data_IF_388425252238
#
_entry.id   IF_388425252238
#
_cell.length_a   1.000
_cell.length_b   1.000
_cell.length_c   1.000
_cell.angle_alpha   90.00
_cell.angle_beta   90.00
_cell.angle_gamma   90.00
#
_symmetry.space_group_name_H-M   'P 1'
#
loop_
_entity.id
_entity.type
_entity.pdbx_description
1 polymer ?
#
# COMPACT_ATOMS: atom_id res chain seq x y z
N UNK A 1 14.69 -11.53 -7.45
CA UNK A 1 15.79 -12.00 -8.45
C UNK A 1 15.80 -10.82 -9.31
N UNK A 2 14.62 -9.90 -10.07
CA UNK A 2 14.66 -9.11 -11.05
C UNK A 2 15.38 -7.70 -10.35
N UNK A 3 15.28 -7.60 -9.20
CA UNK A 3 16.03 -6.08 -8.10
C UNK A 3 18.04 -6.57 -8.42
N UNK A 4 18.18 -7.81 -8.17
CA UNK A 4 19.15 -8.52 -8.08
C UNK A 4 19.98 -8.14 -9.27
N UNK A 5 19.35 -8.92 -10.39
CA UNK A 5 19.64 -8.45 -11.51
C UNK A 5 20.02 -7.01 -11.92
N UNK A 6 19.17 -5.85 -12.00
CA UNK A 6 18.95 -4.62 -11.92
C UNK A 6 20.35 -3.70 -11.67
N UNK A 7 20.60 -4.96 -9.97
CA UNK A 7 22.47 -3.72 -9.76
C UNK A 7 23.18 -4.21 -10.38
N UNK A 8 23.33 -6.06 -10.57
CA UNK A 8 24.28 -6.12 -11.22
C UNK A 8 24.59 -5.13 -12.65
N UNK A 9 23.60 -5.18 -13.48
CA UNK A 9 23.60 -4.54 -15.00
C UNK A 9 23.87 -2.85 -14.88
N UNK A 10 23.98 -2.43 -13.40
CA UNK A 10 24.06 -1.25 -12.84
C UNK A 10 23.12 -0.12 -13.41
N UNK A 11 21.77 -0.78 -13.95
CA UNK A 11 20.79 0.26 -14.32
C UNK A 11 20.35 1.41 -13.88
N UNK A 12 20.65 1.80 -12.29
CA UNK A 12 20.47 2.70 -11.45
C UNK A 12 21.69 3.55 -11.37
N UNK A 13 22.56 3.57 -12.28
CA UNK A 13 23.88 4.21 -12.20
C UNK A 13 23.54 5.46 -13.42
N UNK A 14 23.45 6.90 -12.87
CA UNK A 14 23.31 7.69 -14.10
C UNK A 14 24.95 7.54 -14.50
N UNK A 15 25.29 6.96 -15.93
CA UNK A 15 26.16 7.16 -16.43
C UNK A 15 26.36 8.26 -17.29
N UNK A 16 26.57 9.30 -16.58
CA UNK A 16 26.68 10.74 -17.74
C UNK A 16 27.13 10.52 -18.92
N UNK A 17 27.48 11.95 -19.37
CA UNK A 17 28.33 12.23 -20.60
C UNK A 17 29.65 11.50 -21.04
N UNK A 18 30.38 11.26 -20.43
CA UNK A 18 31.82 10.48 -20.28
C UNK A 18 31.65 9.02 -21.27
N UNK A 19 30.22 8.14 -20.73
CA UNK A 19 30.05 6.96 -21.10
C UNK A 19 29.26 7.21 -22.54
N UNK A 20 29.60 6.84 -23.98
CA UNK A 20 29.11 6.50 -25.22
C UNK A 20 27.55 6.18 -25.10
N UNK A 21 27.04 5.72 -24.27
CA UNK A 21 25.68 5.01 -24.57
C UNK A 21 24.45 6.30 -24.64
N UNK A 22 23.78 5.83 -25.80
CA UNK A 22 22.95 6.71 -26.93
C UNK A 22 21.57 6.58 -25.45
N UNK A 23 20.98 8.33 -25.68
CA UNK A 23 20.24 8.52 -25.04
C UNK A 23 18.59 7.60 -25.12
N UNK A 24 18.31 6.41 -25.83
CA UNK A 24 17.39 5.72 -26.10
C UNK A 24 17.49 4.65 -25.03
N UNK A 25 18.84 4.06 -24.35
CA UNK A 25 19.32 3.16 -23.93
C UNK A 25 19.18 4.12 -22.54
N UNK A 26 19.50 4.92 -22.42
CA UNK A 26 19.52 5.61 -20.87
C UNK A 26 18.17 5.55 -20.39
N UNK A 27 17.29 6.26 -21.32
CA UNK A 27 15.67 6.61 -20.91
C UNK A 27 15.09 5.07 -20.93
N UNK A 28 15.38 3.93 -21.45
CA UNK A 28 14.84 2.37 -21.00
C UNK A 28 15.11 2.15 -20.07
N UNK A 29 16.30 2.19 -19.66
CA UNK A 29 16.93 1.78 -18.52
C UNK A 29 16.35 2.19 -16.93
N UNK A 30 16.12 3.54 -17.24
CA UNK A 30 15.43 4.80 -16.41
C UNK A 30 13.91 4.00 -16.33
N UNK A 31 13.56 3.98 -17.00
CA UNK A 31 11.54 3.14 -17.06
C UNK A 31 11.93 2.30 -16.36
N UNK A 32 12.78 1.09 -16.61
CA UNK A 32 12.51 -0.06 -16.24
C UNK A 32 13.42 -0.25 -14.56
N UNK A 33 13.92 0.63 -14.43
CA UNK A 33 14.16 1.10 -13.09
C UNK A 33 13.12 1.67 -12.01
N UNK A 34 12.54 3.16 -12.35
CA UNK A 34 11.31 3.48 -11.97
C UNK A 34 10.13 2.32 -11.53
N UNK A 35 9.99 1.02 -12.61
CA UNK A 35 8.94 0.01 -12.51
C UNK A 35 9.37 -1.08 -10.94
N UNK A 36 10.68 -1.24 -11.38
CA UNK A 36 11.34 -1.91 -10.38
C UNK A 36 11.44 -1.34 -8.63
N UNK A 37 11.54 0.35 -8.75
CA UNK A 37 11.61 0.88 -7.73
C UNK A 37 9.82 0.92 -7.03
N UNK A 38 8.77 0.88 -8.17
CA UNK A 38 7.49 1.04 -7.72
C UNK A 38 7.02 -0.62 -6.99
N UNK A 39 7.57 -1.67 -7.77
CA UNK A 39 7.17 -2.91 -7.13
C UNK A 39 8.54 -3.26 -6.02
N UNK A 40 9.17 -3.05 -5.77
CA UNK A 40 10.04 -2.88 -4.70
C UNK A 40 9.39 -2.22 -3.67
N UNK A 41 9.00 -1.10 -3.27
CA UNK A 41 8.01 -0.23 -2.70
C UNK A 41 7.38 -0.63 -2.45
N UNK A 42 6.02 -1.60 -3.71
CA UNK A 42 4.64 -2.33 -2.89
C UNK A 42 4.99 -3.15 -2.31
N UNK A 43 5.87 -3.90 -2.34
CA UNK A 43 5.98 -5.54 -2.14
C UNK A 43 6.35 -4.83 -0.81
N UNK A 44 7.42 -4.36 -0.16
CA UNK A 44 8.26 -4.08 1.01
C UNK A 44 6.72 -3.47 1.66
N UNK A 45 6.45 -2.70 1.41
CA UNK A 45 5.16 -2.29 1.91
C UNK A 45 4.26 -3.15 2.50
N UNK A 46 3.56 -4.43 1.84
CA UNK A 46 2.91 -5.29 1.85
C UNK A 46 3.26 -5.98 3.18
N UNK A 47 4.32 -6.17 3.36
CA UNK A 47 5.20 -7.35 4.04
C UNK A 47 5.74 -6.78 5.16
N UNK A 48 5.58 -4.90 5.42
CA UNK A 48 6.58 -4.23 6.50
C UNK A 48 7.45 -4.62 6.88
N UNK A 49 8.07 -4.29 5.36
CA UNK A 49 9.62 -4.58 5.59
C UNK A 49 10.34 -3.57 5.40
N UNK A 50 11.43 -3.02 5.27
CA UNK A 50 12.19 -2.11 4.71
C UNK A 50 12.94 -2.12 2.98
N UNK A 51 12.75 -1.18 2.40
CA UNK A 51 12.86 -1.10 0.91
C UNK A 51 14.49 -1.72 0.47
N UNK A 52 14.28 -2.50 -0.46
CA UNK A 52 15.43 -3.77 -0.91
C UNK A 52 16.30 -2.05 -1.63
N UNK A 53 15.73 -1.45 -2.57
CA UNK A 53 16.55 -0.33 -3.08
C UNK A 53 16.37 1.21 -2.06
N UNK A 54 16.98 1.16 -1.09
CA UNK A 54 16.38 2.06 -0.12
C UNK A 54 17.62 3.21 -0.15
N UNK A 55 18.66 3.10 -0.70
CA UNK A 55 20.07 3.78 -0.66
C UNK A 55 20.42 4.44 -2.15
N UNK A 56 19.04 4.52 -3.48
CA UNK A 56 19.33 4.72 -4.37
C UNK A 56 18.83 6.37 -4.65
N UNK A 57 19.40 7.00 -4.94
CA UNK A 57 18.89 8.66 -5.11
C UNK A 57 17.30 8.30 -5.98
N UNK A 58 16.46 9.40 -5.24
CA UNK A 58 14.69 9.29 -5.37
C UNK A 58 14.48 9.47 -6.86
N UNK A 59 15.58 10.67 -7.62
CA UNK A 59 15.17 11.28 -8.70
C UNK A 59 15.51 10.06 -9.73
N UNK A 60 16.18 8.94 -9.24
CA UNK A 60 16.41 7.89 -10.39
C UNK A 60 15.48 7.11 -10.78
N UNK A 61 14.31 6.77 -9.93
CA UNK A 61 13.22 6.55 -9.20
C UNK A 61 12.45 6.89 -10.28
N UNK A 62 12.45 8.38 -11.04
CA UNK A 62 11.52 8.80 -12.13
C UNK A 62 11.56 8.14 -13.64
N UNK A 63 10.59 7.98 -14.66
CA UNK A 63 10.81 7.46 -15.13
C UNK A 63 11.13 8.49 -16.82
N UNK A 64 11.12 9.42 -16.65
CA UNK A 64 12.00 10.75 -16.78
C UNK A 64 12.42 12.15 -16.37
N UNK A 65 13.75 12.62 -16.61
CA UNK A 65 14.14 13.76 -15.34
C UNK A 65 12.93 14.96 -15.58
N UNK A 66 12.89 15.22 -16.69
CA UNK A 66 11.81 16.78 -17.05
C UNK A 66 10.45 16.00 -17.16
N UNK A 67 9.53 16.51 -15.78
CA UNK A 67 8.31 16.41 -15.66
C UNK A 67 7.38 16.45 -16.51
N UNK A 68 6.23 15.50 -17.34
CA UNK A 68 5.35 15.98 -18.41
C UNK A 68 4.48 17.05 -17.82
N UNK A 69 4.08 17.90 -18.61
CA UNK A 69 3.19 19.00 -18.55
C UNK A 69 2.15 18.75 -19.32
N UNK A 70 1.65 17.89 -19.80
CA UNK A 70 0.49 17.60 -20.77
C UNK A 70 -0.16 15.86 -20.06
N UNK A 71 -0.97 15.70 -19.73
CA UNK A 71 -1.86 14.70 -19.40
C UNK A 71 -2.06 13.53 -20.43
N UNK A 72 -1.82 14.15 -21.47
CA UNK A 72 -2.04 12.84 -22.76
C UNK A 72 -0.45 12.88 -22.87
N UNK A 73 0.12 13.11 -22.25
CA UNK A 73 1.93 12.05 -22.55
C UNK A 73 1.94 10.96 -22.23
N UNK A 74 2.51 10.39 -22.90
CA UNK A 74 2.25 8.42 -22.67
C UNK A 74 2.53 7.60 -21.17
N UNK A 75 3.94 9.35 -20.46
CA UNK A 75 4.59 8.77 -19.04
C UNK A 75 4.12 9.88 -18.45
N UNK A 76 2.61 10.35 -18.45
CA UNK A 76 1.74 11.18 -17.37
C UNK A 76 2.04 10.43 -16.48
N UNK A 77 0.90 8.99 -16.59
CA UNK A 77 0.36 8.18 -15.71
C UNK A 77 1.54 7.51 -14.61
N UNK A 78 2.55 7.05 -15.48
CA UNK A 78 3.65 6.39 -14.99
C UNK A 78 4.81 7.56 -13.42
N UNK A 79 4.62 8.23 -14.65
CA UNK A 79 5.40 9.90 -13.72
C UNK A 79 4.91 10.24 -12.36
N UNK A 80 3.39 10.35 -12.55
CA UNK A 80 2.80 10.59 -11.23
C UNK A 80 2.51 9.46 -10.05
N UNK A 81 2.56 8.41 -10.68
CA UNK A 81 2.71 7.18 -10.09
C UNK A 81 3.55 6.72 -9.37
N UNK A 82 5.26 7.27 -9.88
CA UNK A 82 6.53 7.34 -9.33
C UNK A 82 6.44 7.96 -8.10
N UNK A 83 5.69 9.47 -8.38
CA UNK A 83 6.02 10.25 -7.21
C UNK A 83 5.19 9.80 -6.38
N UNK A 84 4.11 9.20 -6.17
CA UNK A 84 3.08 9.30 -5.32
C UNK A 84 4.20 7.89 -4.69
N UNK A 85 4.56 7.06 -5.14
CA UNK A 85 5.56 5.73 -4.90
C UNK A 85 6.44 6.47 -3.84
N UNK A 86 7.34 7.34 -4.15
CA UNK A 86 8.28 8.08 -3.54
C UNK A 86 8.09 8.46 -1.99
N UNK A 87 6.91 8.76 -2.14
CA UNK A 87 5.89 9.47 -0.52
C UNK A 87 5.70 8.14 -0.17
N UNK A 88 5.43 6.98 -0.59
CA UNK A 88 5.21 5.70 0.09
C UNK A 88 6.46 5.21 0.73
N UNK A 89 7.41 5.06 -0.29
CA UNK A 89 8.64 4.66 0.61
C UNK A 89 9.68 5.25 1.73
N UNK A 90 9.32 7.05 1.00
CA UNK A 90 10.00 7.69 2.26
C UNK A 90 9.26 7.67 3.76
N UNK A 91 8.05 7.39 4.01
CA UNK A 91 6.96 6.90 5.14
C UNK A 91 7.43 5.67 5.70
N UNK A 92 7.53 4.55 4.69
CA UNK A 92 7.82 2.97 5.61
C UNK A 92 9.38 3.06 5.43
N UNK A 93 10.10 4.11 5.21
CA UNK A 93 11.51 3.70 5.76
C UNK A 93 11.37 4.60 6.85
N UNK A 94 10.62 5.34 6.91
CA UNK A 94 10.84 6.60 8.17
C UNK A 94 10.37 5.62 9.43
N UNK A 95 9.59 4.47 9.16
CA UNK A 95 9.16 3.48 10.26
C UNK A 95 9.88 2.64 10.88
N UNK A 96 10.72 2.04 9.85
CA UNK A 96 12.07 1.30 9.78
C UNK A 96 13.21 1.60 9.97
N UNK A 97 13.52 2.69 11.30
CA UNK A 97 14.90 3.28 11.67
C UNK A 97 16.21 2.11 11.34
N UNK A 98 16.91 2.30 11.03
CA UNK A 98 18.28 1.29 10.77
C UNK A 98 18.68 1.49 12.61
N UNK A 99 18.60 2.27 13.35
CA UNK A 99 19.66 2.68 14.27
C UNK A 99 19.47 3.38 15.60
N UNK A 100 18.09 3.41 15.89
CA UNK A 100 17.29 3.88 17.30
C UNK A 100 16.52 3.03 18.12
N UNK A 101 17.15 3.05 19.24
CA UNK A 101 16.19 2.53 20.17
C UNK A 101 14.85 2.66 20.69
N UNK A 102 14.10 2.49 20.51
CA UNK A 102 12.16 2.81 20.51
C UNK A 102 11.83 3.74 21.71
N UNK A 103 12.98 3.98 22.36
CA UNK A 103 12.82 5.34 23.71
C UNK A 103 12.32 6.93 23.01
N UNK A 104 12.77 7.23 22.29
CA UNK A 104 12.91 8.37 21.73
C UNK A 104 12.09 8.65 20.25
N UNK A 105 10.60 7.94 19.81
CA UNK A 105 10.38 7.84 18.85
C UNK A 105 8.73 8.86 19.22
N UNK A 106 8.47 9.80 19.78
CA UNK A 106 7.31 10.78 20.27
C UNK A 106 6.86 11.81 19.90
N UNK A 107 8.19 12.28 18.82
CA UNK A 107 8.52 13.74 18.32
C UNK A 107 8.80 13.80 16.93
N UNK A 108 9.00 12.52 16.14
CA UNK A 108 8.80 13.09 14.86
C UNK A 108 8.62 12.96 13.38
N UNK A 109 7.33 11.44 13.78
CA UNK A 109 6.43 11.26 12.93
C UNK A 109 5.19 12.31 12.42
N UNK A 110 5.14 13.18 13.28
CA UNK A 110 4.15 13.98 13.44
C UNK A 110 4.26 15.45 12.04
N UNK A 111 5.75 15.96 12.53
CA UNK A 111 6.21 16.59 11.64
C UNK A 111 6.71 16.22 10.36
N UNK A 112 6.81 14.84 10.00
CA UNK A 112 7.26 14.40 8.67
C UNK A 112 6.10 14.13 8.14
N UNK A 113 4.95 13.42 9.04
CA UNK A 113 3.16 13.61 8.14
C UNK A 113 2.99 14.90 7.91
N UNK A 114 3.04 15.88 8.66
CA UNK A 114 2.74 17.22 7.92
C UNK A 114 3.69 17.46 6.67
N UNK A 115 4.89 17.09 6.77
CA UNK A 115 5.60 17.60 5.37
C UNK A 115 5.10 16.40 3.78
N UNK A 116 4.93 14.99 4.08
CA UNK A 116 4.53 14.19 3.26
C UNK A 116 2.77 15.03 2.68
N UNK A 117 1.76 15.21 3.90
CA UNK A 117 0.58 15.70 3.01
C UNK A 117 0.61 16.62 2.71
N UNK A 118 1.55 17.91 2.93
CA UNK A 118 2.12 18.56 1.97
C UNK A 118 2.54 18.38 0.63
N UNK A 119 3.04 17.87 0.25
CA UNK A 119 3.94 17.03 -0.70
C UNK A 119 2.56 16.46 -1.47
N UNK A 120 1.71 15.30 -1.00
CA UNK A 120 1.16 14.91 -1.66
C UNK A 120 -0.36 16.02 -1.88
N UNK A 121 -0.70 17.00 -1.05
CA UNK A 121 -1.65 18.19 -1.86
C UNK A 121 -1.01 19.05 -2.75
N UNK A 122 -0.06 19.26 -3.00
CA UNK A 122 0.88 19.64 -4.26
C UNK A 122 1.27 19.06 -4.98
N UNK A 123 0.73 17.90 -5.29
CA UNK A 123 0.56 16.50 -6.07
C UNK A 123 -1.18 16.37 -6.17
N UNK A 124 -1.65 17.60 -6.66
CA UNK A 124 -2.61 17.78 -6.84
C UNK A 124 -2.99 17.28 -8.42
N UNK A 125 -3.65 15.68 -8.55
CA UNK A 125 -4.36 15.37 -10.12
C UNK A 125 -4.85 16.95 -10.45
N UNK A 126 -4.21 16.74 -11.67
CA UNK A 126 -4.54 17.82 -12.66
C UNK A 126 -6.04 18.04 -12.72
N UNK A 127 -6.54 19.03 -12.74
CA UNK A 127 -7.65 19.36 -12.98
C UNK A 127 -8.23 18.84 -14.37
N UNK A 128 -7.80 18.45 -15.39
CA UNK A 128 -7.89 18.23 -17.04
C UNK A 128 -7.61 16.76 -16.89
N UNK A 129 -7.53 15.75 -15.71
CA UNK A 129 -8.01 14.19 -15.57
C UNK A 129 -9.28 14.51 -15.00
N UNK A 130 -10.14 15.17 -14.53
CA UNK A 130 -11.59 15.37 -14.30
C UNK A 130 -12.23 15.87 -15.81
N UNK A 131 -11.74 16.74 -16.37
CA UNK A 131 -12.82 16.92 -17.44
C UNK A 131 -12.33 16.03 -18.52
N UNK A 132 -11.67 15.66 -19.27
CA UNK A 132 -11.53 14.73 -20.58
C UNK A 132 -11.70 13.04 -20.37
N UNK A 133 -12.47 12.98 -20.64
CA UNK A 133 -13.22 11.33 -20.92
C UNK A 133 -11.87 10.24 -21.54
N UNK A 134 -11.03 11.29 -22.36
CA UNK A 134 -10.57 10.26 -23.21
C UNK A 134 -9.12 9.55 -22.18
N UNK A 135 -8.78 9.68 -21.05
CA UNK A 135 -7.98 8.98 -20.27
C UNK A 135 -8.42 8.40 -19.22
N UNK A 136 -9.85 8.12 -19.27
CA UNK A 136 -10.51 7.84 -18.06
C UNK A 136 -9.64 6.36 -16.60
N UNK A 137 -9.19 5.36 -17.97
CA UNK A 137 -8.65 4.59 -17.22
C UNK A 137 -6.95 5.12 -16.21
N UNK A 138 -6.40 5.91 -17.15
CA UNK A 138 -4.89 6.49 -15.77
C UNK A 138 -5.52 7.53 -14.92
N UNK A 139 -6.68 8.20 -14.89
CA UNK A 139 -7.49 9.10 -13.71
C UNK A 139 -7.76 7.87 -12.60
N UNK A 140 -8.50 7.16 -13.20
CA UNK A 140 -8.94 6.02 -12.16
C UNK A 140 -8.15 5.72 -11.11
N UNK A 141 -7.12 5.03 -12.44
CA UNK A 141 -5.65 4.57 -11.55
C UNK A 141 -5.38 5.06 -10.57
N UNK A 142 -4.98 6.61 -10.92
CA UNK A 142 -4.03 7.35 -10.16
C UNK A 142 -4.53 8.19 -8.72
N UNK A 143 -6.34 8.08 -8.91
CA UNK A 143 -7.05 8.10 -7.71
C UNK A 143 -6.56 6.99 -7.02
N UNK A 144 -6.75 5.63 -7.41
CA UNK A 144 -6.29 4.79 -6.35
C UNK A 144 -5.63 4.31 -5.76
N UNK A 145 -4.48 5.29 -6.66
CA UNK A 145 -2.82 4.83 -6.31
C UNK A 145 -2.81 6.02 -4.42
N UNK A 146 -3.60 7.13 -5.16
CA UNK A 146 -3.66 8.53 -3.99
C UNK A 146 -4.12 8.08 -2.63
N UNK A 147 -5.33 7.44 -3.02
CA UNK A 147 -6.15 6.48 -1.55
C UNK A 147 -5.42 5.42 -1.10
N UNK A 148 -4.75 4.85 -1.97
CA UNK A 148 -3.57 4.01 -1.28
C UNK A 148 -2.51 4.62 -0.55
N UNK A 149 -1.73 5.49 -1.08
CA UNK A 149 -0.61 6.09 -0.27
C UNK A 149 -1.05 6.81 0.82
N UNK A 150 -2.48 7.59 0.49
CA UNK A 150 -3.29 8.05 2.36
C UNK A 150 -3.62 7.12 3.25
N UNK A 151 -3.99 5.83 3.02
CA UNK A 151 -4.04 4.61 3.92
C UNK A 151 -2.59 3.99 4.24
N UNK A 152 -1.84 3.78 3.59
CA UNK A 152 -0.72 3.45 4.44
C UNK A 152 0.11 4.78 5.29
N UNK A 153 -0.53 5.71 4.57
CA UNK A 153 0.26 7.37 5.65
C UNK A 153 -0.31 7.21 7.15
N UNK A 154 -1.88 7.08 6.55
CA UNK A 154 -2.96 6.98 7.72
C UNK A 154 -3.01 5.84 8.94
N UNK A 155 -2.66 4.69 8.24
CA UNK A 155 -2.93 3.84 9.37
C UNK A 155 -2.25 3.45 10.33
N UNK A 156 -1.35 3.73 10.96
CA UNK A 156 -0.89 4.01 11.96
C UNK A 156 -1.43 4.51 13.50
N UNK A 157 -2.16 5.72 12.63
CA UNK A 157 -3.32 6.75 13.55
C UNK A 157 -4.79 5.57 13.57
N UNK A 158 -4.67 4.49 12.56
CA UNK A 158 -6.37 4.18 12.64
C UNK A 158 -6.90 2.89 13.45
N UNK A 159 -6.01 3.47 14.86
CA UNK A 159 -6.24 2.56 16.43
C UNK A 159 -7.30 3.44 16.97
N UNK A 160 -6.74 4.96 16.35
CA UNK A 160 -7.90 5.80 17.53
C UNK A 160 -9.34 5.97 16.50
N UNK A 161 -9.24 6.02 15.32
CA UNK A 161 -10.50 5.83 14.49
C UNK A 161 -11.54 4.51 15.07
N UNK A 162 -10.74 3.47 15.98
CA UNK A 162 -11.38 2.42 16.54
C UNK A 162 -11.88 2.73 18.29
N UNK A 163 -13.34 2.11 17.91
CA UNK A 163 -13.69 2.07 19.78
C UNK A 163 -13.25 1.02 20.16
N UNK A 164 -12.36 1.79 21.56
CA UNK A 164 -11.42 0.46 22.51
C UNK A 164 -12.44 1.01 23.76
N UNK A 165 -12.73 -0.75 24.22
CA UNK A 165 -13.70 -0.57 25.48
C UNK A 165 -12.84 0.15 26.98
N UNK A 166 -11.39 0.23 26.69
CA UNK A 166 -10.71 -0.13 27.84
C UNK A 166 -9.59 1.57 28.00
N UNK A 167 -9.69 2.27 26.91
CA UNK A 167 -9.30 3.96 26.86
C UNK A 167 -10.10 4.59 26.73
N UNK A 168 -10.82 5.08 27.60
CA UNK A 168 -11.50 6.57 28.46
C UNK A 168 -10.15 7.86 28.41
N UNK A 169 -8.62 7.31 27.78
CA UNK A 169 -8.23 8.59 27.64
C UNK A 169 -8.16 9.63 26.89
N UNK A 170 -7.43 10.72 27.14
CA UNK A 170 -7.35 12.28 26.09
C UNK A 170 -6.84 11.32 24.63
N UNK A 171 -7.99 11.05 24.17
CA UNK A 171 -7.37 10.78 22.71
C UNK A 171 -6.91 11.93 21.44
N UNK A 172 -5.86 12.04 21.05
CA UNK A 172 -6.34 13.66 20.43
C UNK A 172 -6.32 13.80 19.32
N UNK A 173 -7.23 14.65 19.24
CA UNK A 173 -8.41 14.96 18.02
C UNK A 173 -7.75 15.09 16.86
N UNK A 174 -6.37 15.65 16.69
CA UNK A 174 -5.22 15.10 15.03
C UNK A 174 -5.44 13.71 15.04
N UNK A 175 -5.29 12.83 15.59
CA UNK A 175 -5.11 11.64 15.77
C UNK A 175 -5.79 10.24 14.83
N UNK A 176 -7.14 11.40 15.46
CA UNK A 176 -8.74 11.10 15.63
C UNK A 176 -9.07 11.21 13.87
N UNK A 177 -8.90 12.40 13.52
CA UNK A 177 -8.60 13.01 12.00
C UNK A 177 -7.95 12.03 11.55
N UNK A 178 -6.86 11.62 11.56
CA UNK A 178 -5.73 11.05 10.46
C UNK A 178 -6.67 9.77 10.54
N UNK A 179 -6.87 8.70 11.62
CA UNK A 179 -7.44 7.38 11.43
C UNK A 179 -8.70 7.38 10.51
N UNK A 180 -9.89 8.87 10.57
CA UNK A 180 -10.69 8.77 10.30
C UNK A 180 -10.71 9.25 8.74
N UNK A 181 -9.44 9.86 8.38
CA UNK A 181 -8.65 10.03 6.80
C UNK A 181 -8.77 8.76 6.61
N UNK A 182 -8.11 7.63 7.00
CA UNK A 182 -7.41 6.44 7.00
C UNK A 182 -8.92 5.67 6.17
N UNK A 183 -9.77 5.73 7.20
CA UNK A 183 -11.17 5.06 6.79
C UNK A 183 -11.69 5.65 5.15
N UNK A 184 -12.04 7.02 5.12
CA UNK A 184 -12.26 7.81 4.08
C UNK A 184 -12.02 7.19 2.57
N UNK A 185 -10.35 7.16 3.01
CA UNK A 185 -9.89 7.21 1.29
C UNK A 185 -9.72 5.59 1.45
N UNK A 186 -9.81 4.30 2.16
CA UNK A 186 -10.65 3.07 2.04
C UNK A 186 -11.93 3.09 0.98
N UNK A 187 -12.70 4.01 1.71
CA UNK A 187 -14.31 3.97 1.35
C UNK A 187 -13.77 4.82 -0.31
N UNK A 188 -12.82 5.57 -0.64
CA UNK A 188 -12.77 5.98 -2.04
C UNK A 188 -12.20 4.82 -3.04
N UNK A 189 -11.29 4.10 -2.13
CA UNK A 189 -10.63 2.89 -3.01
C UNK A 189 -12.03 2.06 -3.45
N UNK A 190 -13.07 1.75 -3.06
CA UNK A 190 -14.12 1.03 -2.70
C UNK A 190 -14.77 1.57 -3.94
N UNK A 191 -15.03 2.96 -4.41
CA UNK A 191 -15.88 3.20 -5.17
C UNK A 191 -14.86 3.61 -6.65
N UNK A 192 -13.88 3.91 -6.46
CA UNK A 192 -12.62 4.02 -7.46
C UNK A 192 -12.37 2.02 -8.17
N UNK A 193 -12.24 1.24 -7.60
CA UNK A 193 -12.59 -0.02 -7.75
C UNK A 193 -13.98 -1.00 -8.97
N UNK A 194 -14.95 -0.34 -8.49
CA UNK A 194 -16.19 -0.36 -8.82
C UNK A 194 -16.28 0.24 -10.35
N UNK A 195 -15.95 1.41 -10.06
CA UNK A 195 -15.88 2.23 -11.30
C UNK A 195 -15.04 1.95 -12.51
N UNK A 196 -13.96 1.04 -11.87
CA UNK A 196 -12.40 0.59 -12.81
C UNK A 196 -13.02 -0.77 -13.39
N UNK A 197 -14.52 -1.78 -12.51
CA UNK A 197 -14.52 -2.94 -13.00
C UNK A 197 -15.61 -2.45 -14.06
N UNK A 198 -16.95 -1.43 -13.89
CA UNK A 198 -17.84 -1.11 -14.47
C UNK A 198 -17.31 -0.78 -16.17
N UNK A 199 -15.90 0.01 -15.98
CA UNK A 199 -15.43 0.50 -17.33
C UNK A 199 -14.74 -0.50 -18.17
N UNK A 200 -14.46 -2.05 -17.40
CA UNK A 200 -13.77 -2.86 -17.89
C UNK A 200 -12.28 -2.96 -18.28
N UNK A 201 -12.07 -2.01 -16.99
CA UNK A 201 -10.76 -1.74 -16.76
C UNK A 201 -9.97 -2.41 -15.89
N UNK A 202 -10.75 -3.33 -14.77
CA UNK A 202 -10.39 -3.97 -13.65
C UNK A 202 -9.66 -5.03 -14.94
N UNK A 203 -7.89 -5.50 -14.75
CA UNK A 203 -7.85 -6.66 -15.23
C UNK A 203 -7.04 -7.77 -13.87
N UNK A 204 -6.81 -8.57 -14.20
CA UNK A 204 -6.41 -10.01 -12.66
C UNK A 204 -5.09 -9.45 -13.27
N UNK A 205 -4.52 -9.07 -14.23
CA UNK A 205 -2.72 -9.10 -14.12
C UNK A 205 -2.00 -7.87 -13.31
N UNK A 206 -2.75 -7.08 -12.96
CA UNK A 206 -2.46 -5.91 -12.15
C UNK A 206 -2.40 -6.71 -10.65
N UNK A 207 -1.31 -6.49 -10.57
CA UNK A 207 -1.15 -7.39 -9.33
C UNK A 207 -1.28 -6.15 -7.48
N UNK A 208 -0.97 -5.35 -7.73
CA UNK A 208 -0.88 -4.14 -7.11
C UNK A 208 -2.17 -3.51 -6.91
N UNK A 209 -3.20 -3.53 -8.28
CA UNK A 209 -4.31 -3.48 -7.79
C UNK A 209 -5.34 -3.91 -6.59
N UNK A 210 -4.61 -5.74 -6.56
CA UNK A 210 -5.05 -6.72 -5.74
C UNK A 210 -4.79 -6.41 -4.15
N UNK A 211 -3.35 -5.72 -4.14
CA UNK A 211 -2.88 -5.46 -2.71
C UNK A 211 -3.88 -4.37 -2.58
N UNK A 212 -4.70 -3.73 -3.29
CA UNK A 212 -5.10 -2.29 -2.63
C UNK A 212 -6.02 -2.74 -2.12
N UNK A 213 -7.14 -3.92 -3.32
CA UNK A 213 -8.43 -4.48 -2.89
C UNK A 213 -8.11 -5.30 -1.07
N UNK A 214 -7.08 -5.41 -0.57
CA UNK A 214 -6.89 -6.28 0.39
C UNK A 214 -6.87 -5.13 1.95
N UNK A 215 -5.72 -4.16 0.89
CA UNK A 215 -5.71 -3.16 2.14
C UNK A 215 -6.87 -2.49 2.69
N UNK A 216 -7.62 -2.25 1.72
CA UNK A 216 -9.18 -1.65 1.67
C UNK A 216 -10.17 -2.57 2.38
N UNK A 217 -9.92 -3.90 2.29
CA UNK A 217 -10.60 -4.92 2.71
C UNK A 217 -10.47 -5.22 4.12
N UNK A 218 -9.35 -4.97 4.89
CA UNK A 218 -9.02 -4.81 6.20
C UNK A 218 -9.37 -3.86 6.89
N UNK A 219 -9.02 -2.70 6.18
CA UNK A 219 -9.20 -1.54 6.81
C UNK A 219 -10.85 -1.33 7.17
N UNK A 220 -11.55 -1.35 6.33
CA UNK A 220 -12.53 -1.00 6.36
C UNK A 220 -13.53 -2.22 7.49
N UNK A 221 -13.04 -3.13 6.93
CA UNK A 221 -13.83 -4.58 8.03
C UNK A 221 -13.60 -4.65 9.27
N UNK A 222 -11.89 -4.16 9.99
CA UNK A 222 -11.68 -3.75 11.22
C UNK A 222 -12.42 -2.57 12.13
N UNK A 223 -12.79 -1.60 10.54
CA UNK A 223 -12.99 -0.57 11.42
C UNK A 223 -14.52 -1.26 11.91
N UNK A 224 -15.38 -1.77 10.96
CA UNK A 224 -17.04 -1.88 11.18
C UNK A 224 -16.86 -2.96 12.18
N UNK A 225 -16.30 -3.90 12.71
CA UNK A 225 -15.87 -4.84 13.69
C UNK A 225 -15.77 -4.37 15.11
N UNK A 226 -14.64 -2.98 14.96
CA UNK A 226 -14.31 -2.70 16.29
C UNK A 226 -15.80 -1.47 16.36
N UNK A 227 -16.41 -0.96 15.63
CA UNK A 227 -17.32 -0.23 15.68
C UNK A 227 -18.43 -0.13 15.89
N UNK A 228 -19.19 -1.44 16.45
CA UNK A 228 -20.23 -2.12 15.92
C UNK A 228 -21.36 -0.90 16.91
N UNK A 229 -22.74 -1.16 16.30
CA UNK A 229 -23.92 -0.03 16.97
C UNK A 229 -23.22 1.40 16.46
N UNK A 230 -22.45 1.88 16.08
CA UNK A 230 -22.25 3.20 15.95
C UNK A 230 -23.11 3.47 14.30
N UNK A 231 -23.64 4.80 14.27
CA UNK A 231 -25.23 4.86 12.91
C UNK A 231 -23.10 5.16 11.36
N UNK A 232 -22.20 5.68 12.35
CA UNK A 232 -21.34 5.77 11.12
C UNK A 232 -20.61 4.62 10.00
N UNK A 233 -20.99 3.39 11.17
CA UNK A 233 -20.91 2.07 10.52
C UNK A 233 -21.41 1.20 9.51
N UNK A 234 -22.92 1.91 9.30
CA UNK A 234 -23.48 1.15 8.61
C UNK A 234 -23.15 1.66 7.20
N UNK A 235 -22.81 2.86 6.82
CA UNK A 235 -21.94 3.39 5.05
C UNK A 235 -20.85 2.26 4.71
N UNK A 236 -20.30 2.28 6.18
CA UNK A 236 -18.98 1.12 6.08
C UNK A 236 -18.87 -0.10 5.82
N UNK A 237 -20.30 -0.45 6.46
CA UNK A 237 -20.71 -2.33 6.25
C UNK A 237 -20.69 -2.58 4.83
N UNK A 238 -21.89 -1.63 4.09
CA UNK A 238 -22.36 -1.48 3.19
C UNK A 238 -20.87 -1.49 1.67
N UNK A 239 -19.85 -0.64 2.19
CA UNK A 239 -18.77 -0.86 1.28
C UNK A 239 -17.88 -1.94 1.48
N UNK A 240 -17.64 -2.73 2.70
CA UNK A 240 -17.08 -3.75 3.04
C UNK A 240 -18.16 -5.09 2.36
N UNK A 241 -19.60 -4.58 2.83
CA UNK A 241 -19.96 -5.50 1.55
C UNK A 241 -19.90 -5.94 -0.24
N UNK A 242 -19.76 -4.37 -0.65
CA UNK A 242 -19.37 -4.10 -1.89
C UNK A 242 -18.02 -4.87 -2.16
N UNK A 243 -17.05 -4.21 -1.43
CA UNK A 243 -15.36 -5.14 -1.79
C UNK A 243 -15.65 -6.53 -1.78
N UNK A 244 -16.53 -7.45 -1.10
CA UNK A 244 -16.68 -8.73 -0.83
C UNK A 244 -17.12 -9.28 -2.59
N UNK A 245 -18.50 -8.87 -2.57
CA UNK A 245 -18.81 -8.67 -4.06
C UNK A 245 -17.59 -8.92 -5.29
N UNK A 246 -16.92 -7.72 -4.99
CA UNK A 246 -16.13 -7.52 -6.37
C UNK A 246 -15.15 -8.63 -6.15
N UNK A 247 -14.62 -9.38 -4.99
CA UNK A 247 -13.37 -10.04 -4.84
C UNK A 247 -14.15 -11.80 -5.24
N UNK A 248 -15.63 -12.00 -5.08
CA UNK A 248 -16.23 -12.88 -5.54
C UNK A 248 -16.20 -12.95 -6.56
N UNK A 249 -16.78 -11.79 -7.48
CA UNK A 249 -17.30 -12.11 -9.01
C UNK A 249 -15.41 -12.17 -9.48
N UNK A 250 -14.40 -11.64 -9.05
CA UNK A 250 -12.64 -11.92 -9.78
C UNK A 250 -12.19 -13.14 -8.81
N UNK A 251 -13.04 -14.13 -7.93
CA UNK A 251 -11.88 -14.78 -7.35
C UNK A 251 -11.89 -16.10 -7.97
N UNK A 252 -11.96 -16.28 -9.03
CA UNK A 252 -11.99 -17.25 -10.28
C UNK A 252 -10.55 -17.14 -11.00
N UNK A 253 -10.23 -15.79 -11.34
CA UNK A 253 -9.48 -15.49 -12.40
C UNK A 253 -8.37 -15.06 -11.13
N UNK A 254 -8.00 -15.13 -10.09
CA UNK A 254 -7.08 -14.19 -9.18
C UNK A 254 -7.02 -15.25 -7.48
N UNK A 255 -6.15 -15.95 -7.99
CA UNK A 255 -5.98 -16.27 -5.86
C UNK A 255 -6.13 -15.68 -5.26
N UNK A 256 -5.19 -14.35 -5.43
CA UNK A 256 -5.22 -13.17 -4.57
C UNK A 256 -6.69 -12.69 -4.01
N UNK A 257 -7.51 -12.57 -4.90
CA UNK A 257 -8.52 -11.97 -4.50
C UNK A 257 -9.70 -13.03 -3.94
N UNK A 258 -9.27 -14.17 -4.09
CA UNK A 258 -9.86 -15.55 -3.48
C UNK A 258 -9.61 -15.36 -2.25
N UNK A 259 -8.54 -15.46 -1.95
CA UNK A 259 -8.08 -15.43 -0.43
C UNK A 259 -8.47 -14.13 0.30
N UNK A 260 -8.64 -13.13 -0.29
CA UNK A 260 -9.42 -11.72 0.58
C UNK A 260 -10.54 -12.15 0.65
N UNK A 261 -11.56 -12.26 -0.42
CA UNK A 261 -12.69 -13.19 -0.26
C UNK A 261 -12.90 -14.09 0.82
N UNK A 262 -11.93 -15.07 1.31
CA UNK A 262 -12.11 -16.25 2.50
C UNK A 262 -12.14 -15.50 3.79
N UNK A 263 -10.98 -14.53 3.55
CA UNK A 263 -10.91 -13.65 4.99
C UNK A 263 -11.98 -12.41 5.41
N UNK A 264 -12.41 -11.97 4.28
CA UNK A 264 -13.90 -11.28 4.24
C UNK A 264 -15.06 -12.05 4.71
N UNK A 265 -15.17 -13.91 4.38
CA UNK A 265 -15.81 -14.55 4.76
C UNK A 265 -15.58 -15.19 5.85
N UNK A 266 -14.78 -14.98 6.57
CA UNK A 266 -14.38 -15.29 7.93
C UNK A 266 -14.19 -14.80 9.26
N UNK A 267 -14.25 -13.43 8.82
CA UNK A 267 -14.78 -12.29 9.95
C UNK A 267 -16.17 -12.43 10.35
N UNK A 268 -16.79 -12.94 11.82
CA UNK A 268 -17.67 -13.32 11.94
C UNK A 268 -19.09 -12.05 11.72
N UNK A 269 -19.90 -12.67 10.96
CA UNK A 269 -21.29 -11.65 11.24
C UNK A 269 -21.69 -11.14 12.69
N UNK A 270 -20.53 -10.28 13.54
CA UNK A 270 -21.06 -10.48 14.86
C UNK A 270 -22.46 -9.95 15.20
N UNK A 271 -23.31 -10.61 15.55
CA UNK A 271 -24.69 -9.86 16.35
C UNK A 271 -24.15 -9.52 17.63
N UNK A 272 -25.11 -8.41 18.74
CA UNK A 272 -25.14 -7.59 19.47
C UNK A 272 -24.54 -8.11 20.55
N UNK A 273 -23.62 -9.39 20.72
CA UNK A 273 -22.73 -9.79 21.93
C UNK A 273 -21.39 -9.90 21.23
N UNK A 274 -20.28 -8.96 20.99
CA UNK A 274 -19.19 -9.54 20.97
C UNK A 274 -18.29 -9.90 21.81
N UNK A 275 -17.58 -11.22 22.19
CA UNK A 275 -16.87 -10.24 23.17
C UNK A 275 -15.34 -9.72 22.95
N UNK A 276 -14.71 -9.74 23.62
CA UNK A 276 -13.67 -8.55 23.91
C UNK A 276 -12.74 -9.43 23.41
N UNK A 277 -12.37 -10.60 23.45
CA UNK A 277 -11.10 -11.35 22.90
C UNK A 277 -11.14 -11.59 21.39
N UNK A 278 -12.19 -11.72 20.71
CA UNK A 278 -12.23 -11.46 19.29
C UNK A 278 -12.02 -10.83 18.49
N UNK A 279 -11.79 -9.04 19.14
CA UNK A 279 -11.58 -7.84 18.77
C UNK A 279 -9.65 -7.82 18.53
N UNK A 280 -9.34 -8.40 19.67
CA UNK A 280 -7.59 -8.48 20.38
C UNK A 280 -7.21 -9.60 18.82
N UNK A 281 -7.71 -10.55 18.85
CA UNK A 281 -7.24 -11.74 17.71
C UNK A 281 -7.34 -11.08 16.06
N UNK A 282 -8.35 -10.22 15.93
CA UNK A 282 -8.31 -9.60 14.92
C UNK A 282 -7.46 -8.40 14.34
N UNK A 283 -6.33 -8.02 15.60
CA UNK A 283 -6.14 -7.42 14.83
C UNK A 283 -4.90 -7.80 14.52
N UNK A 284 -4.71 -9.36 15.96
CA UNK A 284 -3.47 -9.92 15.41
C UNK A 284 -3.48 -10.51 13.77
N UNK A 285 -4.73 -11.11 14.03
CA UNK A 285 -4.88 -11.89 12.58
C UNK A 285 -4.49 -10.77 11.72
N UNK A 286 -5.28 -9.86 11.39
CA UNK A 286 -4.84 -8.50 10.00
C UNK A 286 -3.06 -7.99 10.12
N UNK A 287 -2.57 -8.11 11.36
CA UNK A 287 -0.78 -7.84 11.51
C UNK A 287 -0.78 -9.38 11.07
N UNK A 288 -0.99 -10.54 10.94
CA UNK A 288 -0.26 -11.60 10.67
C UNK A 288 -0.66 -12.01 9.20
N UNK A 289 -1.94 -11.80 8.73
CA UNK A 289 -2.10 -11.82 7.58
C UNK A 289 -1.90 -10.56 6.44
N UNK A 290 -1.09 -9.47 6.91
CA UNK A 290 -0.37 -8.70 6.30
C UNK A 290 0.80 -9.20 6.18
N UNK A 291 1.77 -9.62 7.07
CA UNK A 291 3.06 -10.69 7.13
C UNK A 291 2.58 -11.98 6.10
N UNK A 292 1.60 -12.46 6.26
CA UNK A 292 1.30 -13.70 5.37
C UNK A 292 1.02 -13.32 3.80
N UNK A 293 0.91 -11.62 3.34
CA UNK A 293 1.29 -11.48 1.86
C UNK A 293 2.34 -12.35 1.44
N UNK A 294 3.65 -12.74 1.96
CA UNK A 294 4.80 -12.82 1.50
C UNK A 294 4.42 -14.46 0.99
N UNK A 295 3.87 -15.03 1.17
CA UNK A 295 3.02 -16.83 0.69
C UNK A 295 1.76 -16.65 -0.24
N UNK A 296 2.02 -15.00 -0.75
CA UNK A 296 0.66 -15.20 -1.81
C UNK A 296 1.89 -14.71 -3.10
N UNK A 297 3.28 -14.75 -2.58
CA UNK A 297 4.35 -14.67 -4.05
C UNK A 297 4.58 -16.30 -4.36
N UNK A 298 4.46 -16.72 -3.47
CA UNK A 298 4.87 -18.81 -3.76
C UNK A 298 3.36 -19.23 -4.53
N UNK A 299 3.97 -19.67 -5.75
CA UNK A 299 2.99 -20.35 -6.70
C UNK A 299 3.34 -22.09 -6.06
N UNK A 300 2.45 -22.60 -6.41
CA UNK A 300 1.94 -23.89 -5.60
C UNK A 300 2.39 -25.04 -7.01
N UNK A 301 3.62 -25.45 -6.61
CA UNK A 301 3.94 -25.63 -7.80
C UNK A 301 5.76 -25.86 -8.14
N UNK A 302 6.90 -25.24 -7.32
CA UNK A 302 8.25 -24.99 -8.04
C UNK A 302 9.07 -25.78 -6.82
N UNK A 303 9.22 -27.20 -7.14
CA UNK A 303 10.00 -28.04 -6.84
C UNK A 303 10.82 -27.40 -5.80
N UNK A 304 11.50 -27.70 -4.76
CA UNK A 304 12.28 -27.33 -3.70
C UNK A 304 13.39 -27.90 -4.09
N UNK A 305 14.29 -27.11 -5.25
CA UNK A 305 16.07 -27.44 -5.32
C UNK A 305 16.73 -26.53 -4.27
N UNK A 306 17.04 -27.10 -3.85
CA UNK A 306 18.40 -26.95 -2.92
C UNK A 306 19.37 -25.65 -2.57
N UNK A 307 18.54 -24.37 -2.56
CA UNK A 307 19.58 -23.20 -2.36
C UNK A 307 19.06 -22.27 -1.10
N UNK A 308 18.52 -23.73 0.11
CA UNK A 308 18.20 -23.08 1.45
C UNK A 308 19.24 -22.75 2.11
N UNK A 309 20.22 -22.45 1.69
CA UNK A 309 21.34 -21.28 2.55
C UNK A 309 21.43 -20.07 2.61
N UNK A 310 20.92 -19.27 1.38
CA UNK A 310 20.67 -17.93 1.71
C UNK A 310 18.92 -17.80 2.13
N UNK A 311 18.38 -18.32 2.22
CA UNK A 311 17.18 -17.91 3.33
C UNK A 311 17.50 -18.54 4.52
N UNK A 312 18.06 -19.19 4.94
CA UNK A 312 18.19 -19.29 6.75
C UNK A 312 19.10 -18.50 6.82
N UNK A 313 19.95 -17.34 6.22
CA UNK A 313 20.13 -16.19 6.91
C UNK A 313 19.34 -14.82 7.32
N UNK A 314 18.06 -15.27 7.20
CA UNK A 314 16.57 -14.05 7.13
C UNK A 314 15.82 -15.03 8.43
N UNK A 315 16.33 -16.05 8.83
CA UNK A 315 15.51 -16.98 10.33
C UNK A 315 16.05 -16.35 11.06
N UNK A 316 16.05 -15.57 11.34
CA UNK A 316 16.22 -15.01 12.85
C UNK A 316 14.78 -14.75 13.35
N UNK A 317 15.31 -15.32 14.84
CA UNK A 317 13.88 -15.32 15.76
C UNK A 317 13.26 -14.25 16.43
N UNK A 318 14.31 -12.58 15.92
CA UNK A 318 14.11 -11.67 16.08
C UNK A 318 12.27 -11.22 15.74
N UNK A 319 12.07 -11.76 14.53
CA UNK A 319 10.69 -11.54 13.78
C UNK A 319 9.08 -12.07 15.13
N UNK A 320 9.37 -12.21 15.68
CA UNK A 320 7.80 -12.65 16.80
C UNK A 320 7.76 -11.47 17.18
N UNK A 321 9.12 -10.99 17.84
CA UNK A 321 8.82 -9.66 19.11
C UNK A 321 8.54 -8.48 18.33
N UNK A 322 8.25 -8.46 17.15
CA UNK A 322 8.09 -7.08 16.32
C UNK A 322 6.78 -7.03 16.19
N UNK A 323 5.71 -8.08 16.26
CA UNK A 323 4.23 -7.82 15.78
C UNK A 323 3.44 -7.84 18.00
N UNK A 324 4.24 -7.82 18.45
CA UNK A 324 3.83 -7.59 19.74
C UNK A 324 4.18 -6.14 20.55
N UNK A 325 4.16 -5.49 20.00
CA UNK A 325 4.49 -3.78 19.90
C UNK A 325 2.95 -3.42 20.06
N UNK A 326 2.38 -3.83 21.36
CA UNK A 326 1.21 -2.88 21.97
C UNK A 326 1.60 -1.46 22.58
N UNK A 327 1.60 -0.38 22.04
CA UNK A 327 1.65 0.54 22.19
C UNK A 327 0.07 1.50 21.40
#
# INVERSE_FOLDING_TARGET
MAVAASLQLGIFADLGADNDMPEEERSRRRRIFTVLSIADTYVTTSLGLPRTLRDIDPERSLPTTVPPSDVRDPLFGTYMHAELIQIVAITVESNHPFTQPIESKNGTYGEKLAAWIGRLQELSLPAALVANGENLRSQLMLRLYYAHVQMVLYRPFLHHALRDTHQMGRTSLKAYACGSDCVKAAMQAVWLLERLEASAMFSSALWFIKLIVSFTAAILSLFVTCNYGAPTVDETADAVRRIRELCARHSRESDALKRCLEFLESIPRQGPHSDYDTKASMWDYFSQSTSNFADAFHEPGSERAEDDDMLQALSLPHLMSFVNCRL
#
